data_IF_606285747311
#
_entry.id   IF_606285747311
#
_cell.length_a   1.000
_cell.length_b   1.000
_cell.length_c   1.000
_cell.angle_alpha   90.00
_cell.angle_beta   90.00
_cell.angle_gamma   90.00
#
_symmetry.space_group_name_H-M   'P 1'
#
loop_
_entity.id
_entity.type
_entity.pdbx_description
1 polymer ?
#
# COMPACT_ATOMS: atom_id res chain seq x y z
N UNK A 1 16.46 15.64 15.08
CA UNK A 1 16.55 13.82 14.25
C UNK A 1 17.14 13.19 15.71
N UNK A 2 16.06 12.26 15.82
CA UNK A 2 17.05 11.13 16.74
C UNK A 2 17.76 10.19 15.98
N UNK A 3 18.86 9.28 17.19
CA UNK A 3 19.10 8.40 16.64
C UNK A 3 18.03 7.15 15.80
N UNK A 4 17.06 6.99 16.33
CA UNK A 4 16.41 6.02 15.32
C UNK A 4 15.97 6.28 14.50
N UNK A 5 15.81 7.93 14.54
CA UNK A 5 14.99 8.18 12.93
C UNK A 5 16.53 7.90 12.25
N UNK A 6 17.38 8.57 12.47
CA UNK A 6 18.59 7.98 11.14
C UNK A 6 18.76 7.33 11.01
N UNK A 7 18.93 5.78 12.19
CA UNK A 7 18.64 4.55 11.71
C UNK A 7 17.90 4.47 10.76
N UNK A 8 16.59 4.55 10.76
CA UNK A 8 15.56 4.23 9.57
C UNK A 8 15.35 5.43 8.44
N UNK A 9 15.80 5.92 8.49
CA UNK A 9 16.03 6.89 7.27
C UNK A 9 17.01 6.11 6.31
N UNK A 10 18.53 6.03 6.97
CA UNK A 10 19.36 4.84 6.13
C UNK A 10 18.97 3.70 5.76
N UNK A 11 17.92 2.74 6.32
CA UNK A 11 17.16 1.64 5.79
C UNK A 11 16.97 1.45 4.61
N UNK A 12 15.59 2.79 4.86
CA UNK A 12 14.74 2.85 4.03
C UNK A 12 15.45 3.40 2.66
N UNK A 13 16.52 4.32 2.73
CA UNK A 13 17.55 4.79 1.77
C UNK A 13 18.27 3.62 1.28
N UNK A 14 18.39 2.35 1.86
CA UNK A 14 19.66 1.77 0.97
C UNK A 14 18.79 0.42 0.85
N UNK A 15 17.31 0.49 0.84
CA UNK A 15 16.65 -0.60 0.39
C UNK A 15 15.84 0.43 -0.78
N UNK A 16 15.42 1.65 -1.23
CA UNK A 16 15.39 1.65 -2.24
C UNK A 16 16.26 2.00 -3.07
N UNK A 17 17.36 2.61 -2.59
CA UNK A 17 18.67 2.70 -3.62
C UNK A 17 19.15 0.66 -3.88
N UNK A 18 18.99 0.31 -3.47
CA UNK A 18 19.28 -1.36 -3.38
C UNK A 18 20.72 -1.35 -3.36
N UNK A 19 20.98 -0.80 -2.26
CA UNK A 19 22.43 -0.78 -1.74
C UNK A 19 22.65 -1.28 -0.64
N UNK A 20 23.59 -2.24 0.13
CA UNK A 20 23.83 -2.80 1.34
C UNK A 20 24.93 -2.73 2.01
N UNK A 21 24.31 -0.99 2.80
CA UNK A 21 25.05 -0.62 4.11
C UNK A 21 25.55 -1.64 4.70
N UNK A 22 26.50 -1.71 5.54
CA UNK A 22 26.94 -2.82 6.78
C UNK A 22 26.59 -2.42 8.14
N UNK A 23 25.14 -1.79 8.08
CA UNK A 23 23.98 -1.62 8.93
C UNK A 23 24.13 -2.37 10.13
N UNK A 24 24.33 -2.16 11.70
CA UNK A 24 23.80 -3.27 12.51
C UNK A 24 23.48 -2.58 13.46
N UNK A 25 22.15 -2.80 13.60
CA UNK A 25 21.11 -2.83 14.51
C UNK A 25 21.55 -3.01 16.07
N UNK A 26 21.84 -2.41 17.15
CA UNK A 26 22.14 -2.97 18.30
C UNK A 26 20.33 -3.14 19.30
N UNK A 27 20.35 -4.38 19.72
CA UNK A 27 19.35 -5.00 20.19
C UNK A 27 18.15 -4.03 20.83
N UNK A 28 18.81 -3.16 21.67
CA UNK A 28 18.20 -2.40 22.14
C UNK A 28 17.42 -1.03 21.60
N UNK A 29 17.65 -0.86 20.18
CA UNK A 29 17.18 -0.18 19.37
C UNK A 29 16.20 -0.34 18.29
N UNK A 30 16.13 -2.30 18.41
CA UNK A 30 15.39 -2.88 17.69
C UNK A 30 13.57 -2.58 17.83
N UNK A 31 13.54 -2.22 19.25
CA UNK A 31 12.29 -2.19 19.89
C UNK A 31 11.88 -0.53 19.08
N UNK A 32 12.62 0.50 19.15
CA UNK A 32 12.18 1.38 18.90
C UNK A 32 11.80 1.69 17.61
N UNK A 33 12.86 1.34 16.62
CA UNK A 33 12.97 1.08 15.64
C UNK A 33 11.57 0.52 14.71
N UNK A 34 11.17 -0.93 15.44
CA UNK A 34 10.28 -2.10 14.67
C UNK A 34 9.11 -0.68 15.14
N UNK A 35 8.43 -0.11 16.31
CA UNK A 35 8.17 1.03 16.27
C UNK A 35 7.41 1.83 15.64
N UNK A 36 8.53 2.55 15.46
CA UNK A 36 8.77 3.27 13.89
C UNK A 36 8.32 3.70 12.84
N UNK A 37 9.17 2.30 12.26
CA UNK A 37 8.79 1.23 11.34
C UNK A 37 7.17 1.01 10.88
N UNK A 38 6.55 0.54 12.02
CA UNK A 38 5.04 0.06 12.02
C UNK A 38 4.31 1.33 11.85
N UNK A 39 4.76 2.51 12.40
CA UNK A 39 3.51 3.85 12.54
C UNK A 39 4.02 4.02 11.03
N UNK A 40 5.08 3.70 10.17
CA UNK A 40 4.98 4.67 8.89
C UNK A 40 4.53 3.49 7.81
N UNK A 41 3.89 2.24 8.29
CA UNK A 41 3.51 0.87 7.47
C UNK A 41 4.47 0.52 6.78
N UNK A 42 6.16 0.49 7.11
CA UNK A 42 7.51 -0.10 6.79
C UNK A 42 7.91 -1.42 7.39
N UNK A 43 7.22 -1.51 7.94
CA UNK A 43 8.01 -3.20 8.53
C UNK A 43 8.90 -4.22 7.91
N UNK A 44 8.36 -4.44 6.62
CA UNK A 44 8.74 -4.98 5.65
C UNK A 44 10.29 -5.00 5.48
N UNK A 45 10.81 -3.57 5.57
CA UNK A 45 11.75 -3.07 5.33
C UNK A 45 13.39 -3.55 6.55
N UNK A 46 12.72 -3.60 7.77
CA UNK A 46 13.25 -4.66 8.81
C UNK A 46 13.91 -5.87 8.73
N UNK A 47 13.01 -6.63 7.82
CA UNK A 47 13.58 -7.47 7.83
C UNK A 47 14.96 -8.22 8.09
N UNK A 48 15.84 -7.64 7.00
CA UNK A 48 17.05 -7.82 6.66
C UNK A 48 17.56 -7.38 8.37
N UNK A 49 17.46 -6.91 9.00
CA UNK A 49 18.16 -5.87 10.30
C UNK A 49 17.83 -6.86 11.34
N UNK A 50 16.53 -6.99 11.76
CA UNK A 50 16.17 -7.75 12.96
C UNK A 50 16.48 -9.35 12.96
N UNK A 51 17.10 -9.35 14.04
CA UNK A 51 17.41 -10.69 14.72
C UNK A 51 16.88 -11.08 16.09
N UNK A 52 16.08 -10.17 16.38
CA UNK A 52 15.75 -10.65 17.77
C UNK A 52 14.23 -12.20 17.54
N UNK A 53 14.08 -12.93 17.65
CA UNK A 53 13.35 -13.88 17.07
C UNK A 53 11.53 -13.77 16.99
N UNK A 54 11.77 -12.90 18.23
CA UNK A 54 10.51 -12.80 18.45
C UNK A 54 9.64 -11.24 17.74
N UNK A 55 10.26 -10.42 18.10
CA UNK A 55 10.44 -9.37 16.87
C UNK A 55 10.30 -9.87 15.36
N UNK A 56 11.25 -10.64 14.97
CA UNK A 56 11.01 -11.44 13.51
C UNK A 56 9.54 -12.15 13.36
N UNK A 57 9.48 -12.50 14.29
CA UNK A 57 8.45 -13.26 13.77
C UNK A 57 7.02 -12.18 13.80
N UNK A 58 7.28 -11.36 14.26
CA UNK A 58 5.55 -10.21 14.44
C UNK A 58 5.74 -9.61 13.04
N UNK A 59 7.58 -9.17 12.99
CA UNK A 59 7.28 -8.54 11.51
C UNK A 59 7.27 -9.47 9.95
N UNK A 60 7.67 -10.92 10.28
CA UNK A 60 7.12 -11.44 9.08
C UNK A 60 5.92 -11.75 9.15
N UNK A 61 5.25 -12.14 10.64
CA UNK A 61 3.39 -12.02 10.36
C UNK A 61 2.97 -10.74 9.74
N UNK A 62 3.01 -9.73 9.92
CA UNK A 62 2.62 -8.51 9.23
C UNK A 62 2.92 -8.44 7.91
N UNK A 63 4.22 -8.37 7.86
CA UNK A 63 4.35 -8.29 5.96
C UNK A 63 3.75 -9.43 5.23
N UNK A 64 3.58 -10.66 5.94
CA UNK A 64 2.81 -11.38 4.76
C UNK A 64 1.12 -10.92 5.10
N UNK A 65 0.73 -10.65 6.10
CA UNK A 65 -0.84 -9.93 5.99
C UNK A 65 -0.41 -8.72 4.78
N UNK A 66 0.54 -7.91 5.09
CA UNK A 66 0.27 -7.02 3.52
C UNK A 66 0.75 -7.42 2.63
N UNK A 67 1.35 -8.11 2.26
CA UNK A 67 1.50 -8.78 0.81
C UNK A 67 0.14 -10.03 0.89
N UNK A 68 -0.93 -10.59 1.63
CA UNK A 68 -1.85 -10.91 0.96
C UNK A 68 -2.88 -9.73 0.52
N UNK A 69 -3.04 -8.46 1.31
CA UNK A 69 -3.29 -7.76 1.22
C UNK A 69 -3.37 -7.31 -0.26
N UNK A 70 -2.29 -6.94 -0.75
CA UNK A 70 -1.42 -6.34 -1.77
C UNK A 70 -1.83 -7.37 -2.88
N UNK A 71 -2.39 -8.65 -3.11
CA UNK A 71 -2.57 -9.20 -4.23
C UNK A 71 -3.94 -9.32 -4.51
N UNK A 72 -4.78 -9.18 -3.03
CA UNK A 72 -6.59 -8.99 -3.19
C UNK A 72 -6.58 -8.13 -3.86
N UNK A 73 -5.94 -6.66 -3.74
CA UNK A 73 -5.91 -5.51 -4.26
C UNK A 73 -5.37 -5.50 -5.53
N UNK A 74 -4.61 -5.97 -5.74
CA UNK A 74 -4.37 -6.50 -7.53
C UNK A 74 -5.32 -6.81 -8.11
N UNK A 75 -5.95 -8.44 -7.67
CA UNK A 75 -6.72 -8.74 -8.34
C UNK A 75 -8.09 -8.27 -8.47
N UNK A 76 -8.47 -7.16 -7.88
CA UNK A 76 -9.91 -6.53 -7.43
C UNK A 76 -9.59 -5.38 -8.60
N UNK A 77 -8.14 -4.81 -8.28
CA UNK A 77 -7.88 -3.56 -9.38
C UNK A 77 -7.89 -4.20 -11.15
N UNK A 78 -7.30 -5.10 -11.64
CA UNK A 78 -7.41 -6.56 -12.76
C UNK A 78 -8.75 -6.43 -13.05
N UNK A 79 -9.72 -7.07 -12.12
CA UNK A 79 -11.38 -7.30 -12.49
C UNK A 79 -11.75 -6.47 -12.52
N UNK A 80 -11.56 -4.73 -12.45
CA UNK A 80 -12.28 -3.43 -12.92
C UNK A 80 -12.02 -2.90 -14.03
N UNK A 81 -10.28 -3.27 -14.25
CA UNK A 81 -9.65 -2.71 -15.57
C UNK A 81 -10.19 -3.71 -16.73
N UNK A 82 -10.44 -4.40 -16.40
CA UNK A 82 -10.81 -5.84 -17.66
C UNK A 82 -11.99 -5.61 -18.00
N UNK A 83 -12.92 -5.33 -16.94
CA UNK A 83 -14.62 -5.02 -17.01
C UNK A 83 -14.26 -3.53 -17.37
N UNK A 84 -13.84 -2.52 -17.43
CA UNK A 84 -13.32 -0.79 -18.28
C UNK A 84 -12.89 -1.12 -19.16
N UNK A 85 -11.97 -2.03 -19.84
CA UNK A 85 -11.70 -2.17 -21.07
C UNK A 85 -12.71 -2.95 -22.11
N UNK A 86 -13.16 -3.68 -21.38
CA UNK A 86 -13.92 -4.85 -22.37
C UNK A 86 -15.24 -3.51 -22.63
N UNK A 87 -15.90 -2.71 -21.96
CA UNK A 87 -17.00 -1.60 -22.21
C UNK A 87 -16.46 -0.33 -22.83
N UNK A 88 -15.31 -0.14 -23.05
CA UNK A 88 -14.91 1.01 -23.73
C UNK A 88 -14.50 2.33 -22.62
N UNK A 89 -14.45 1.94 -21.83
CA UNK A 89 -14.74 3.04 -20.58
C UNK A 89 -13.41 3.62 -20.54
N UNK A 90 -13.06 4.82 -20.24
CA UNK A 90 -11.62 5.49 -20.29
C UNK A 90 -11.25 5.74 -19.12
N UNK A 91 -10.73 5.53 -18.27
CA UNK A 91 -10.15 5.76 -16.86
C UNK A 91 -8.08 5.70 -16.68
N UNK A 92 -8.26 5.87 -15.47
CA UNK A 92 -6.74 6.49 -14.56
C UNK A 92 -6.66 5.80 -13.56
N UNK A 93 -6.19 4.90 -13.22
CA UNK A 93 -5.91 4.39 -11.80
C UNK A 93 -4.67 5.62 -11.22
N UNK A 94 -4.98 6.08 -10.21
CA UNK A 94 -4.23 6.81 -9.24
C UNK A 94 -4.08 6.36 -7.93
N UNK A 95 -2.62 6.90 -7.71
CA UNK A 95 -1.80 6.48 -6.57
C UNK A 95 -2.13 4.80 -6.26
N UNK A 96 -1.84 4.51 -4.82
CA UNK A 96 -2.17 2.96 -4.45
C UNK A 96 -1.11 1.99 -5.08
N UNK A 97 -1.93 1.26 -5.58
CA UNK A 97 -1.58 0.19 -6.48
C UNK A 97 -0.53 0.48 -7.84
N UNK A 98 -0.63 1.83 -8.50
CA UNK A 98 -0.16 2.42 -9.20
C UNK A 98 1.49 3.02 -8.62
N UNK A 99 1.63 3.19 -7.61
CA UNK A 99 2.55 3.95 -7.09
C UNK A 99 3.92 2.42 -6.03
N UNK A 100 3.08 1.43 -6.47
CA UNK A 100 3.96 -0.01 -5.60
C UNK A 100 4.34 -0.62 -6.71
N UNK A 101 4.40 -0.32 -8.12
CA UNK A 101 5.34 -0.55 -8.89
C UNK A 101 6.77 0.13 -9.07
N UNK A 102 6.70 1.31 -8.46
CA UNK A 102 8.16 1.92 -8.02
C UNK A 102 8.78 1.74 -6.69
N UNK A 103 7.99 0.59 -5.92
CA UNK A 103 8.88 -0.32 -4.41
C UNK A 103 10.14 -1.69 -4.90
N UNK A 104 11.37 -1.47 -4.69
CA UNK A 104 12.01 -2.22 -4.57
C UNK A 104 11.01 -4.07 -4.86
N UNK A 105 10.52 -3.96 -3.88
CA UNK A 105 9.10 -5.11 -3.80
C UNK A 105 8.00 -4.62 -3.96
N UNK A 106 6.60 -4.61 -4.60
CA UNK A 106 5.91 -3.87 -4.82
C UNK A 106 4.71 -4.33 -3.63
N UNK A 107 4.65 -5.63 -2.79
CA UNK A 107 4.58 -5.93 -2.05
C UNK A 107 4.64 -5.48 -0.97
N UNK A 108 5.47 -4.90 -0.39
CA UNK A 108 5.85 -4.04 0.80
C UNK A 108 4.79 -2.83 1.09
N UNK A 109 4.47 -2.51 -0.23
CA UNK A 109 3.69 -0.72 -0.26
C UNK A 109 2.22 -1.63 0.66
N UNK A 110 2.09 -0.55 1.87
CA UNK A 110 0.93 -1.05 2.28
C UNK A 110 -0.26 -0.20 1.25
N UNK A 111 -1.62 -1.38 0.92
CA UNK A 111 -2.57 -0.60 0.11
C UNK A 111 -3.97 -0.73 0.57
N UNK A 112 -4.74 0.37 0.45
CA UNK A 112 -5.83 0.45 0.90
C UNK A 112 -6.93 0.83 -0.29
N UNK A 113 -7.36 1.81 -0.29
CA UNK A 113 -8.45 1.85 -1.40
C UNK A 113 -8.20 1.84 -3.21
N UNK A 114 -8.92 1.29 -3.70
CA UNK A 114 -7.94 1.51 -5.40
C UNK A 114 -8.88 2.69 -5.69
N UNK A 115 -8.06 3.92 -6.21
CA UNK A 115 -8.59 5.20 -6.75
C UNK A 115 -8.64 5.18 -8.50
N UNK A 116 -9.89 5.75 -8.61
CA UNK A 116 -9.77 5.32 -10.45
C UNK A 116 -10.76 6.65 -10.55
N UNK A 117 -9.86 7.64 -11.43
CA UNK A 117 -10.79 8.87 -11.74
C UNK A 117 -11.22 8.51 -13.85
N UNK A 118 -12.17 9.24 -13.68
CA UNK A 118 -12.80 9.75 -15.06
C UNK A 118 -13.14 11.10 -15.53
N UNK A 119 -12.87 11.00 -16.35
CA UNK A 119 -12.42 12.98 -16.84
C UNK A 119 -13.96 12.93 -17.20
N UNK A 120 -14.69 12.43 -18.03
CA UNK A 120 -16.13 12.34 -18.43
C UNK A 120 -17.13 11.91 -17.61
N UNK A 121 -17.84 12.98 -17.28
CA UNK A 121 -19.24 12.64 -16.42
C UNK A 121 -20.25 11.37 -17.22
N UNK A 122 -20.06 11.32 -18.37
CA UNK A 122 -21.20 10.46 -18.99
C UNK A 122 -20.41 9.05 -18.77
N UNK A 123 -19.02 9.04 -19.35
CA UNK A 123 -18.69 7.82 -18.76
C UNK A 123 -18.58 7.25 -17.52
N UNK A 124 -18.64 8.53 -16.78
CA UNK A 124 -18.72 8.09 -15.04
C UNK A 124 -19.40 7.57 -14.77
N UNK A 125 -20.92 7.83 -15.71
CA UNK A 125 -22.31 7.50 -15.37
C UNK A 125 -22.64 5.87 -15.24
N UNK A 126 -21.42 5.99 -16.78
CA UNK A 126 -22.05 4.32 -17.38
C UNK A 126 -20.99 3.53 -16.63
N UNK A 127 -19.55 3.80 -16.05
CA UNK A 127 -19.01 3.13 -15.26
C UNK A 127 -19.82 2.67 -14.13
N UNK A 128 -20.25 3.34 -13.36
CA UNK A 128 -21.13 3.42 -12.11
C UNK A 128 -21.97 2.43 -12.92
N UNK A 129 -22.96 2.20 -13.31
CA UNK A 129 -23.81 1.68 -13.99
C UNK A 129 -24.09 -0.06 -14.14
N UNK A 130 -22.63 0.21 -15.27
CA UNK A 130 -21.50 -1.11 -15.38
C UNK A 130 -20.92 -1.61 -13.83
N UNK A 131 -20.78 -1.20 -13.03
CA UNK A 131 -20.28 -1.66 -11.53
C UNK A 131 -21.39 -2.34 -10.86
N UNK A 132 -22.39 -1.80 -11.02
CA UNK A 132 -23.64 -2.15 -9.96
C UNK A 132 -24.49 -3.34 -10.47
N UNK A 133 -23.66 -3.36 -12.03
CA UNK A 133 -25.19 -4.29 -13.36
C UNK A 133 -24.27 -5.72 -12.95
N UNK A 134 -22.55 -5.40 -12.69
CA UNK A 134 -21.61 -6.67 -12.19
C UNK A 134 -21.47 -6.84 -10.47
N UNK A 135 -22.84 -6.48 -9.83
CA UNK A 135 -22.58 -7.08 -8.66
C UNK A 135 -21.96 -5.95 -7.34
N UNK A 136 -21.09 -4.92 -7.54
CA UNK A 136 -20.71 -3.74 -7.08
C UNK A 136 -21.47 -3.36 -6.26
N UNK A 137 -21.90 -2.80 -5.18
CA UNK A 137 -22.43 -1.98 -4.30
C UNK A 137 -21.91 -0.50 -4.27
N UNK A 138 -22.98 0.23 -4.36
CA UNK A 138 -22.41 1.64 -3.59
C UNK A 138 -23.06 2.01 -2.20
N UNK A 139 -21.71 2.63 -1.78
CA UNK A 139 -21.90 3.11 -0.27
C UNK A 139 -23.01 4.14 -0.15
N UNK A 140 -24.24 4.18 0.21
CA UNK A 140 -25.34 5.37 0.43
C UNK A 140 -24.78 6.28 1.55
N UNK A 141 -23.02 6.77 1.27
CA UNK A 141 -22.66 8.00 2.13
C UNK A 141 -23.59 9.28 2.11
N UNK A 142 -24.46 9.49 2.64
CA UNK A 142 -24.64 10.63 3.34
C UNK A 142 -23.57 11.80 2.80
N UNK A 143 -23.99 12.37 1.72
CA UNK A 143 -24.08 13.79 1.68
C UNK A 143 -25.36 14.73 2.33
N UNK A 144 -25.06 14.44 3.38
CA UNK A 144 -25.40 15.81 4.75
C UNK A 144 -24.82 16.59 5.68
N UNK A 145 -23.68 17.32 5.37
CA UNK A 145 -22.71 18.33 6.13
C UNK A 145 -22.40 19.07 5.61
N UNK A 146 -22.54 20.01 5.18
CA UNK A 146 -22.38 20.87 4.17
C UNK A 146 -23.32 22.16 4.13
N UNK A 147 -24.45 22.26 5.12
CA UNK A 147 -25.23 23.38 4.57
C UNK A 147 -25.21 24.26 6.07
N UNK A 148 -24.38 25.49 6.64
CA UNK A 148 -24.18 26.08 7.25
C UNK A 148 -23.17 27.48 7.28
#
# INVERSE_FOLDING_TARGET
MNHIEQLYLQIIYDTCTQTSSALTIAQDDSVSLTNLAQAQSSLPFLLPYIKDSSLLYNIKHQTKLMMLNYYQIEQFTRRIADLFDANNISYVLLKGISLAAFYPVPEYRKLGDVDIYINDKEIFNRANALLLANGYTKDDEISDHHQG
#
